data_IF_178349825128
#
_entry.id   IF_178349825128
#
_cell.length_a   1.000
_cell.length_b   1.000
_cell.length_c   1.000
_cell.angle_alpha   90.00
_cell.angle_beta   90.00
_cell.angle_gamma   90.00
#
_symmetry.space_group_name_H-M   'P 1'
#
loop_
_entity.id
_entity.type
_entity.pdbx_description
1 polymer ?
#
# COMPACT_ATOMS: atom_id res chain seq x y z
N UNK A 1 -13.37 8.85 2.35
CA UNK A 1 -13.08 7.76 1.87
C UNK A 1 -11.26 8.20 0.98
N UNK A 2 -10.45 8.34 0.92
CA UNK A 2 -9.13 8.57 -0.13
C UNK A 2 -8.91 7.48 -0.74
N UNK A 3 -8.84 8.16 -2.25
CA UNK A 3 -7.74 6.86 -2.86
C UNK A 3 -6.96 7.76 -4.19
N UNK A 4 -5.92 6.80 -3.94
CA UNK A 4 -5.00 7.15 -5.22
C UNK A 4 -4.04 6.37 -5.87
N UNK A 5 -3.51 6.90 -6.94
CA UNK A 5 -2.81 5.90 -7.76
C UNK A 5 -1.24 6.12 -7.42
N UNK A 6 -0.30 4.83 -7.62
CA UNK A 6 0.77 5.14 -6.78
C UNK A 6 1.69 4.00 -7.93
N UNK A 7 2.50 4.72 -8.72
CA UNK A 7 3.06 3.33 -9.21
C UNK A 7 4.58 3.52 -8.58
N UNK A 8 5.03 1.81 -8.85
CA UNK A 8 6.01 1.50 -8.09
C UNK A 8 7.43 1.90 -8.51
N UNK A 9 8.12 2.55 -7.92
CA UNK A 9 9.80 2.78 -8.42
C UNK A 9 10.97 1.94 -8.50
N UNK A 10 10.77 1.39 -6.73
CA UNK A 10 11.38 0.50 -6.35
C UNK A 10 11.89 -0.64 -7.26
N UNK A 11 13.26 -0.88 -7.67
CA UNK A 11 13.33 -2.44 -8.16
C UNK A 11 12.59 -3.78 -7.65
N UNK A 12 12.40 -3.96 -6.64
CA UNK A 12 11.94 -5.09 -5.53
C UNK A 12 10.70 -4.66 -5.76
N UNK A 13 9.77 -3.90 -6.21
CA UNK A 13 8.55 -3.97 -5.91
C UNK A 13 8.06 -4.03 -4.98
N UNK A 14 6.35 -4.37 -4.63
CA UNK A 14 5.96 -4.34 -3.07
C UNK A 14 6.04 -5.98 -2.83
N UNK A 15 7.41 -6.14 -2.86
CA UNK A 15 7.93 -7.47 -1.93
C UNK A 15 8.57 -7.37 -1.41
N UNK A 16 8.98 -8.64 -0.40
CA UNK A 16 9.86 -8.47 0.49
C UNK A 16 9.96 -7.29 1.97
N UNK A 17 10.99 -6.29 1.18
CA UNK A 17 10.97 -5.84 2.62
C UNK A 17 10.42 -4.33 2.34
N UNK A 18 9.84 -3.80 1.08
CA UNK A 18 9.27 -2.89 0.99
C UNK A 18 7.31 -3.28 1.15
N UNK A 19 7.36 -4.55 1.12
CA UNK A 19 5.79 -5.49 1.41
C UNK A 19 5.53 -5.31 3.12
N UNK A 20 6.69 -5.22 4.01
CA UNK A 20 6.61 -5.89 5.19
C UNK A 20 6.34 -4.28 5.82
N UNK A 21 7.17 -3.24 5.62
CA UNK A 21 7.15 -1.77 5.82
C UNK A 21 5.85 -1.44 4.96
N UNK A 22 5.55 -1.49 4.41
CA UNK A 22 3.94 -0.93 3.74
C UNK A 22 2.78 -1.49 5.07
N UNK A 23 3.15 -3.09 5.25
CA UNK A 23 1.79 -3.96 6.16
C UNK A 23 2.47 -3.37 7.47
N UNK A 24 3.58 -2.88 7.72
CA UNK A 24 3.83 -2.24 9.12
C UNK A 24 3.24 -0.81 8.98
N UNK A 25 3.69 -0.07 8.77
CA UNK A 25 3.09 1.03 8.29
C UNK A 25 1.33 1.31 8.23
N UNK A 26 0.39 -0.01 7.74
CA UNK A 26 -0.85 0.14 7.77
C UNK A 26 -1.22 0.31 9.03
N UNK A 27 -0.62 -0.87 9.34
CA UNK A 27 -1.17 -1.25 10.53
C UNK A 27 -1.14 -0.06 12.18
N UNK A 28 -0.52 1.05 11.91
CA UNK A 28 -0.41 1.83 12.72
C UNK A 28 -1.39 2.78 12.45
N UNK A 29 -2.53 2.93 11.60
CA UNK A 29 -3.86 3.46 11.56
C UNK A 29 -5.01 3.06 11.31
N UNK A 30 -6.02 3.36 12.13
CA UNK A 30 -7.07 2.73 12.34
C UNK A 30 -8.29 2.69 10.90
N UNK A 31 -7.89 3.71 10.37
CA UNK A 31 -8.49 3.27 8.51
C UNK A 31 -8.35 1.83 8.04
N UNK A 32 -9.75 1.48 7.61
CA UNK A 32 -9.46 0.75 6.19
C UNK A 32 -8.59 0.78 5.48
N UNK A 33 -7.45 -0.05 5.30
CA UNK A 33 -6.61 0.31 3.89
C UNK A 33 -6.50 -0.47 2.89
N UNK A 34 -6.97 -0.84 1.65
CA UNK A 34 -6.76 -1.49 0.34
C UNK A 34 -6.11 -1.25 -0.27
N UNK A 35 -5.22 -1.73 -0.70
CA UNK A 35 -4.56 -1.53 -2.15
C UNK A 35 -5.23 -2.75 -3.28
N UNK A 36 -5.49 -1.87 -4.84
CA UNK A 36 -6.30 -2.40 -5.65
C UNK A 36 -5.06 -2.27 -6.91
N UNK A 37 -4.92 -3.39 -7.70
CA UNK A 37 -4.15 -3.90 -8.36
C UNK A 37 -4.92 -4.49 -9.69
N UNK A 38 -5.25 -4.14 -10.91
CA UNK A 38 -5.82 -4.76 -11.96
C UNK A 38 -7.52 -5.11 -11.66
N UNK A 39 -8.02 -4.20 -10.97
CA UNK A 39 -8.83 -4.39 -10.04
C UNK A 39 -9.65 -5.43 -8.68
N UNK A 40 -8.23 -5.57 -8.87
CA UNK A 40 -8.62 -7.46 -7.11
C UNK A 40 -8.05 -6.42 -6.01
N UNK A 41 -8.43 -6.61 -5.13
CA UNK A 41 -8.51 -5.55 -3.65
C UNK A 41 -7.84 -6.80 -3.21
N UNK A 42 -7.16 -6.12 -1.92
CA UNK A 42 -5.94 -6.77 -1.01
C UNK A 42 -6.01 -5.91 0.37
N UNK A 43 -5.99 -6.60 1.12
CA UNK A 43 -6.01 -6.07 2.55
C UNK A 43 -4.72 -5.69 2.82
N UNK A 44 -4.33 -4.22 3.26
CA UNK A 44 -3.29 -3.91 3.32
C UNK A 44 -2.07 -4.08 4.78
N UNK A 45 -3.14 -4.58 6.24
CA UNK A 45 -2.91 -4.54 6.86
C UNK A 45 -2.46 -6.38 7.50
N UNK A 46 -2.67 -6.92 6.11
CA UNK A 46 -2.26 -8.24 5.76
C UNK A 46 -0.74 -8.38 5.06
N UNK A 47 -0.09 -9.03 5.50
CA UNK A 47 1.21 -9.28 5.58
C UNK A 47 0.97 -10.17 4.06
N UNK A 48 0.49 -11.32 4.14
CA UNK A 48 0.42 -12.47 3.57
C UNK A 48 -0.80 -11.87 1.91
N UNK A 49 -1.31 -10.74 2.25
CA UNK A 49 -1.89 -9.96 1.31
C UNK A 49 -1.43 -8.99 0.31
N UNK A 50 -0.44 -7.81 0.83
CA UNK A 50 0.41 -7.47 0.59
C UNK A 50 1.21 -7.88 -0.18
N UNK A 51 1.93 -9.20 0.03
CA UNK A 51 2.65 -9.91 -1.03
C UNK A 51 2.06 -10.46 -2.12
N UNK A 52 0.25 -10.83 -1.77
CA UNK A 52 -0.09 -11.43 -3.09
C UNK A 52 -0.46 -10.48 -4.18
N UNK A 53 -0.60 -8.79 -3.63
CA UNK A 53 -0.36 -8.17 -4.86
C UNK A 53 0.39 -8.06 -6.39
N UNK A 54 1.41 -8.22 -5.88
CA UNK A 54 2.22 -8.72 -6.92
C UNK A 54 3.08 -7.93 -7.83
N UNK A 55 3.18 -6.41 -7.21
CA UNK A 55 3.11 -5.38 -8.02
C UNK A 55 4.84 -4.97 -8.07
N UNK A 56 5.09 -5.08 -9.44
CA UNK A 56 6.48 -5.10 -9.75
C UNK A 56 7.02 -3.15 -9.84
N UNK A 57 8.15 -3.13 -10.52
CA UNK A 57 8.36 -1.52 -10.85
C UNK A 57 8.00 -1.38 -12.23
N UNK A 58 7.44 -0.50 -11.97
CA UNK A 58 6.75 0.43 -13.42
C UNK A 58 4.98 0.24 -13.35
N UNK A 59 4.51 -1.15 -11.99
CA UNK A 59 3.01 -1.28 -12.04
C UNK A 59 2.26 -0.21 -11.23
N UNK A 60 1.20 -0.11 -11.52
CA UNK A 60 0.55 1.25 -11.00
C UNK A 60 -0.65 0.24 -9.99
N UNK A 61 -0.50 0.75 -8.60
CA UNK A 61 -1.78 0.46 -7.87
C UNK A 61 -2.53 1.38 -7.37
N UNK A 62 -3.49 1.00 -6.84
CA UNK A 62 -4.63 2.38 -5.87
C UNK A 62 -4.27 1.81 -4.71
N UNK A 63 -3.92 2.99 -3.99
CA UNK A 63 -4.35 2.86 -2.18
C UNK A 63 -5.28 3.67 -1.84
N UNK A 64 -6.23 2.49 -0.88
CA UNK A 64 -7.55 3.52 -0.78
C UNK A 64 -7.73 3.01 0.56
N UNK A 65 -8.26 4.12 1.26
CA UNK A 65 -7.73 4.67 3.03
C UNK A 65 -9.90 4.68 3.06
N UNK A 66 -10.18 4.29 4.46
CA UNK A 66 -11.69 4.41 5.01
C UNK A 66 -11.56 4.66 6.27
N UNK A 67 -11.42 5.87 6.74
CA UNK A 67 -11.48 5.97 8.28
C UNK A 67 -11.18 7.54 8.84
N UNK A 68 -10.80 7.66 10.32
CA UNK A 68 -10.89 9.04 10.49
C UNK A 68 -9.36 9.90 10.75
N UNK A 69 -8.47 8.78 10.23
CA UNK A 69 -7.00 9.20 9.99
C UNK A 69 -6.72 8.80 8.71
N UNK A 70 -7.60 8.56 7.27
CA UNK A 70 -7.26 8.25 6.62
C UNK A 70 -6.87 8.83 5.54
N UNK A 71 -6.62 10.66 5.55
CA UNK A 71 -5.31 11.04 4.63
C UNK A 71 -4.04 11.00 5.13
N UNK A 72 -3.75 10.71 6.48
CA UNK A 72 -2.71 10.45 7.36
C UNK A 72 -2.02 9.05 6.56
N UNK A 73 -2.89 8.39 6.62
CA UNK A 73 -3.06 7.01 6.38
C UNK A 73 -2.04 6.89 4.82
N UNK A 74 -2.63 7.53 4.12
CA UNK A 74 -2.12 7.09 2.42
C UNK A 74 -1.34 8.04 2.44
N UNK A 75 -1.01 9.38 3.24
CA UNK A 75 0.68 10.15 3.38
C UNK A 75 1.85 9.08 3.57
N UNK A 76 1.51 8.19 5.07
CA UNK A 76 2.30 7.81 5.67
C UNK A 76 2.70 6.78 4.68
N UNK A 77 1.58 5.91 3.96
CA UNK A 77 2.07 4.90 2.67
C UNK A 77 2.67 4.95 1.72
N UNK A 78 3.03 6.17 1.26
CA UNK A 78 3.59 6.38 0.35
C UNK A 78 4.64 7.03 0.30
N UNK A 79 4.79 7.45 1.52
CA UNK A 79 6.14 8.22 2.21
C UNK A 79 7.13 6.58 2.34
N UNK A 80 6.49 6.27 2.81
CA UNK A 80 7.06 4.29 2.82
C UNK A 80 7.58 3.77 1.71
N UNK A 81 6.82 3.84 0.39
CA UNK A 81 7.21 3.15 -0.89
C UNK A 81 8.51 4.12 -1.26
N UNK A 82 7.95 5.26 -1.36
CA UNK A 82 9.40 6.16 -1.76
C UNK A 82 10.56 6.14 -0.50
N UNK A 83 10.63 5.63 0.41
CA UNK A 83 11.92 5.45 0.78
C UNK A 83 12.36 4.29 0.50
N UNK A 84 11.99 3.27 -0.03
CA UNK A 84 11.90 2.13 -0.43
C UNK A 84 12.98 1.93 -1.63
#
# INVERSE_FOLDING_TARGET
>A
MVQVSYTIKNEEGLHARPASDFCKTANNFESKITVIKDGEEFEAKSILMVLCVGAVQGDTIEIRAEGEDEQEAVKALIETLERD
#
